data_IF_967025351935
#
_entry.id   IF_967025351935
#
_cell.length_a   1.000
_cell.length_b   1.000
_cell.length_c   1.000
_cell.angle_alpha   90.00
_cell.angle_beta   90.00
_cell.angle_gamma   90.00
#
_symmetry.space_group_name_H-M   'P 1'
#
loop_
_entity.id
_entity.type
_entity.pdbx_description
1 polymer ?
#
# COMPACT_ATOMS: atom_id res chain seq x y z
N UNK A 1 -19.68 15.47 -9.26
CA UNK A 1 -18.63 16.06 -8.62
C UNK A 1 -18.34 15.97 -7.55
N UNK A 2 -17.03 15.18 -7.52
CA UNK A 2 -16.41 14.88 -6.16
C UNK A 2 -15.92 16.58 -5.50
N UNK A 3 -15.90 16.29 -4.14
CA UNK A 3 -15.13 17.79 -3.69
C UNK A 3 -13.77 16.96 -3.10
N UNK A 4 -12.84 18.02 -3.10
CA UNK A 4 -11.41 17.96 -3.00
C UNK A 4 -10.98 17.45 -4.17
N UNK A 5 -9.18 17.97 -3.30
CA UNK A 5 -8.14 17.04 -4.28
C UNK A 5 -7.46 15.93 -4.58
N UNK A 6 -7.40 15.84 -6.14
CA UNK A 6 -6.71 14.15 -5.95
C UNK A 6 -5.28 14.34 -5.64
N UNK A 7 -4.52 13.63 -4.93
CA UNK A 7 -3.20 13.45 -4.40
C UNK A 7 -2.66 12.82 -5.59
N UNK A 8 -3.18 11.70 -5.84
CA UNK A 8 -2.43 10.59 -6.66
C UNK A 8 -3.36 9.89 -7.54
N UNK A 9 -3.29 9.18 -8.90
CA UNK A 9 -4.18 8.84 -9.45
C UNK A 9 -3.45 7.24 -9.83
N UNK A 10 -3.97 6.67 -10.24
CA UNK A 10 -3.61 4.95 -11.19
C UNK A 10 -4.54 4.49 -11.97
N UNK A 11 -4.04 3.56 -12.92
CA UNK A 11 -4.95 2.62 -13.37
C UNK A 11 -4.61 1.14 -12.64
N UNK A 12 -5.75 0.15 -12.29
CA UNK A 12 -5.62 -0.86 -12.59
C UNK A 12 -4.56 -1.40 -13.31
N UNK A 13 -3.81 -2.75 -13.15
CA UNK A 13 -3.03 -3.50 -13.90
C UNK A 13 -3.46 -3.87 -14.84
N UNK A 14 -4.99 -4.07 -14.88
CA UNK A 14 -5.87 -4.45 -16.03
C UNK A 14 -6.70 -4.03 -16.88
N UNK A 15 -6.33 -2.96 -16.82
CA UNK A 15 -6.50 -0.88 -17.30
C UNK A 15 -8.58 -1.11 -16.78
N UNK A 16 -8.79 -1.96 -16.41
CA UNK A 16 -10.52 -1.71 -16.19
C UNK A 16 -10.87 -0.71 -15.50
N UNK A 17 -10.00 0.05 -14.16
CA UNK A 17 -10.32 0.97 -13.31
C UNK A 17 -9.30 1.88 -13.27
N UNK A 18 -9.88 3.05 -12.74
CA UNK A 18 -9.22 4.51 -12.52
C UNK A 18 -9.45 4.45 -11.18
N UNK A 19 -8.26 5.07 -10.31
CA UNK A 19 -8.16 5.01 -8.63
C UNK A 19 -7.49 6.15 -8.27
N UNK A 20 -7.68 6.95 -7.22
CA UNK A 20 -7.40 8.52 -7.32
C UNK A 20 -7.66 7.95 -6.05
N UNK A 21 -6.27 9.09 -4.86
CA UNK A 21 -6.54 9.07 -3.30
C UNK A 21 -6.35 10.82 -3.48
N UNK A 22 -8.17 10.68 -2.63
CA UNK A 22 -8.30 12.32 -1.66
C UNK A 22 -7.93 12.60 -1.01
N UNK A 23 -8.42 13.91 -0.88
CA UNK A 23 -7.47 14.74 0.22
C UNK A 23 -8.40 14.53 1.45
N UNK A 24 -9.87 14.11 1.62
CA UNK A 24 -10.95 13.56 2.27
C UNK A 24 -10.38 12.49 2.81
N UNK A 25 -9.41 11.81 3.40
CA UNK A 25 -9.32 10.50 3.87
C UNK A 25 -9.92 9.22 3.27
N UNK A 26 -9.67 9.18 1.94
CA UNK A 26 -10.29 7.84 1.14
C UNK A 26 -10.00 7.91 -0.22
N UNK A 27 -10.53 6.76 -0.87
CA UNK A 27 -9.59 6.45 -2.34
C UNK A 27 -11.40 6.72 -3.11
N UNK A 28 -11.35 7.30 -4.06
CA UNK A 28 -12.54 6.95 -5.38
C UNK A 28 -11.33 6.21 -6.14
N UNK A 29 -12.80 5.51 -7.22
CA UNK A 29 -12.33 4.90 -8.13
C UNK A 29 -13.33 4.83 -9.28
N UNK A 30 -13.24 4.50 -10.55
CA UNK A 30 -14.04 4.23 -11.28
C UNK A 30 -13.60 3.54 -12.35
N UNK A 31 -14.99 2.20 -12.54
CA UNK A 31 -14.68 0.91 -13.35
C UNK A 31 -15.48 1.80 -14.56
N UNK A 32 -14.21 1.50 -15.67
CA UNK A 32 -14.01 2.33 -16.93
C UNK A 32 -15.56 2.34 -17.94
N UNK A 33 -15.76 0.61 -17.66
CA UNK A 33 -16.76 0.30 -18.87
C UNK A 33 -17.67 0.86 -18.89
N UNK A 34 -17.77 0.62 -17.87
CA UNK A 34 -20.02 1.61 -17.29
C UNK A 34 -19.35 2.94 -16.13
N UNK A 35 -18.77 3.63 -16.34
CA UNK A 35 -18.30 4.70 -15.43
C UNK A 35 -19.14 4.39 -13.42
N UNK A 36 -18.99 3.22 -13.19
CA UNK A 36 -19.32 3.59 -12.01
C UNK A 36 -18.91 3.66 -10.92
N UNK A 37 -19.00 4.72 -10.12
CA UNK A 37 -18.00 5.39 -9.17
C UNK A 37 -17.89 3.91 -8.06
N UNK A 38 -16.78 4.18 -7.42
CA UNK A 38 -16.24 3.02 -6.38
C UNK A 38 -15.70 4.43 -5.02
N UNK A 39 -16.05 4.05 -4.23
CA UNK A 39 -15.67 4.95 -2.65
C UNK A 39 -15.35 3.91 -1.92
N UNK A 40 -13.90 3.96 -1.34
CA UNK A 40 -13.22 3.18 -0.31
C UNK A 40 -12.62 4.31 1.12
N UNK A 41 -14.18 4.56 1.49
CA UNK A 41 -13.86 5.22 2.71
C UNK A 41 -13.20 4.04 4.07
N UNK A 42 -13.29 5.29 5.16
CA UNK A 42 -13.10 4.49 6.76
C UNK A 42 -11.44 4.72 7.12
N UNK A 43 -10.64 5.52 6.37
CA UNK A 43 -9.36 5.81 6.77
C UNK A 43 -9.46 7.00 7.82
N UNK A 44 -8.71 6.49 8.67
CA UNK A 44 -8.17 7.55 10.05
C UNK A 44 -7.60 8.52 9.74
N UNK A 45 -6.36 8.48 8.61
CA UNK A 45 -5.82 9.53 8.12
C UNK A 45 -5.27 9.66 6.63
N UNK A 46 -4.99 10.88 6.17
CA UNK A 46 -4.92 11.12 4.93
C UNK A 46 -4.27 9.67 3.95
N UNK A 47 -4.48 9.33 2.68
CA UNK A 47 -3.69 8.41 2.18
C UNK A 47 -2.54 9.17 1.33
N UNK A 48 -1.50 8.52 1.66
CA UNK A 48 -0.05 9.16 1.08
C UNK A 48 0.76 8.43 0.15
N UNK A 49 0.33 7.20 0.43
CA UNK A 49 0.68 6.15 -0.61
C UNK A 49 -0.02 5.18 -0.91
N UNK A 50 -0.24 4.73 -2.28
CA UNK A 50 -0.61 3.60 -2.58
C UNK A 50 0.09 2.68 -3.69
N UNK A 51 0.20 1.52 -3.93
CA UNK A 51 0.37 0.44 -4.94
C UNK A 51 -0.39 -0.76 -5.03
N UNK A 52 -0.16 -1.07 -6.39
CA UNK A 52 -0.79 -2.70 -6.75
C UNK A 52 -0.31 -3.65 -6.78
N UNK A 53 -0.27 -5.23 -5.82
CA UNK A 53 0.27 -6.02 -5.36
C UNK A 53 -0.77 -6.76 -6.25
N UNK A 54 0.43 -7.92 -6.31
CA UNK A 54 -0.25 -9.14 -6.59
C UNK A 54 -0.33 -9.72 -7.95
N UNK A 55 -0.66 -11.19 -8.39
CA UNK A 55 -1.32 -11.43 -9.71
C UNK A 55 -2.53 -11.54 -9.61
N UNK A 56 -3.34 -11.21 -8.87
CA UNK A 56 -4.48 -10.88 -8.55
C UNK A 56 -4.73 -9.63 -8.14
N UNK A 57 -5.06 -8.18 -8.57
CA UNK A 57 -4.77 -6.75 -8.38
C UNK A 57 -5.60 -6.43 -6.90
N UNK A 58 -4.37 -6.54 -5.90
CA UNK A 58 -5.05 -5.58 -4.90
C UNK A 58 -4.44 -4.00 -5.09
N UNK A 59 -5.22 -3.18 -4.92
CA UNK A 59 -5.04 -1.75 -4.49
C UNK A 59 -4.71 -1.98 -2.74
N UNK A 60 -3.42 -1.29 -2.13
CA UNK A 60 -2.37 -1.54 -1.66
C UNK A 60 -2.43 -0.08 -1.09
N UNK A 61 -3.06 0.45 -0.08
CA UNK A 61 -2.94 1.93 0.85
C UNK A 61 -3.04 1.72 1.97
N UNK A 62 -2.10 3.35 2.20
CA UNK A 62 -1.44 3.72 3.47
C UNK A 62 -2.46 4.41 4.15
N UNK A 63 -2.56 5.03 5.28
CA UNK A 63 -3.23 6.22 5.82
C UNK A 63 -4.47 5.57 7.02
N UNK A 64 -3.78 3.84 7.62
CA UNK A 64 -4.32 3.55 8.49
C UNK A 64 -3.06 3.12 9.54
N UNK A 65 -3.42 2.51 10.39
CA UNK A 65 -2.35 1.54 11.51
C UNK A 65 -2.07 -0.02 10.77
N UNK A 66 -2.19 -0.24 9.81
CA UNK A 66 -2.44 -1.46 8.59
C UNK A 66 -2.70 -0.90 7.17
N UNK A 67 -1.45 -1.73 6.61
CA UNK A 67 -2.00 -1.68 5.11
C UNK A 67 -3.14 -2.02 4.96
N UNK A 68 -4.64 -1.02 4.30
CA UNK A 68 -5.19 -1.77 3.63
C UNK A 68 -5.21 -2.18 2.32
N UNK A 69 -5.78 -3.55 1.91
CA UNK A 69 -5.65 -4.22 0.75
C UNK A 69 -7.10 -4.12 0.27
N UNK A 70 -7.27 -3.66 -0.94
CA UNK A 70 -8.71 -3.66 -1.80
C UNK A 70 -8.55 -4.60 -2.83
N UNK A 71 -9.84 -6.02 -2.93
CA UNK A 71 -9.46 -6.42 -3.96
C UNK A 71 -10.30 -6.21 -5.21
N UNK A 72 -9.34 -5.80 -6.48
CA UNK A 72 -9.98 -5.43 -7.45
C UNK A 72 -10.12 -6.77 -8.64
N UNK A 73 -9.77 -7.99 -8.39
CA UNK A 73 -10.35 -9.21 -8.78
C UNK A 73 -12.02 -9.00 -9.06
N UNK A 74 -11.92 -10.38 -10.14
CA UNK A 74 -12.96 -10.35 -10.38
C UNK A 74 -14.66 -9.08 -11.30
N UNK A 75 -15.43 -9.54 -11.23
CA UNK A 75 -16.39 -9.11 -12.79
C UNK A 75 -16.72 -7.16 -11.73
N UNK A 76 -16.65 -7.33 -10.44
CA UNK A 76 -17.51 -5.88 -9.61
C UNK A 76 -16.86 -5.33 -8.94
N UNK A 77 -15.01 -5.65 -8.95
CA UNK A 77 -13.66 -5.26 -8.31
C UNK A 77 -13.63 -5.45 -6.49
N UNK A 78 -13.98 -3.56 -6.53
CA UNK A 78 -14.26 -4.16 -4.54
C UNK A 78 -15.38 -3.75 -4.29
N UNK A 79 -16.46 -3.58 -4.71
CA UNK A 79 -18.00 -3.03 -4.64
C UNK A 79 -18.55 -4.35 -3.99
N UNK A 80 -19.20 -4.30 -2.69
CA UNK A 80 -19.60 -4.74 -1.83
C UNK A 80 -18.64 -5.79 -1.28
N UNK A 81 -17.68 -5.45 -1.58
CA UNK A 81 -16.16 -6.58 -0.65
C UNK A 81 -14.94 -5.57 0.39
N UNK A 82 -15.42 -6.23 1.85
CA UNK A 82 -14.28 -5.88 2.57
C UNK A 82 -12.44 -6.16 1.92
N UNK A 83 -12.21 -4.83 2.55
CA UNK A 83 -10.93 -4.81 1.92
C UNK A 83 -10.04 -6.11 3.44
N UNK A 84 -8.88 -6.97 2.62
CA UNK A 84 -7.82 -7.19 3.86
C UNK A 84 -6.85 -6.12 4.39
N UNK A 85 -6.70 -6.66 5.90
CA UNK A 85 -6.02 -5.50 6.89
C UNK A 85 -4.43 -6.36 7.16
N UNK A 86 -3.25 -5.78 6.54
CA UNK A 86 -2.18 -6.48 6.92
C UNK A 86 -0.93 -5.57 7.40
N UNK A 87 0.24 -5.84 8.25
CA UNK A 87 1.15 -5.36 8.28
C UNK A 87 0.78 -4.44 9.53
N UNK A 88 0.66 -4.79 10.73
CA UNK A 88 -0.15 -3.86 11.71
C UNK A 88 1.10 -2.94 12.31
N UNK A 89 0.98 -1.69 12.08
CA UNK A 89 2.08 -1.09 12.84
C UNK A 89 1.51 -0.62 14.47
N UNK A 90 0.72 -1.19 15.02
CA UNK A 90 0.11 -1.00 16.43
C UNK A 90 -0.52 0.45 16.52
N UNK A 91 0.20 1.51 17.02
CA UNK A 91 -0.52 2.96 17.07
C UNK A 91 -0.02 3.43 15.68
N UNK A 92 0.79 3.35 15.07
CA UNK A 92 1.14 4.14 14.07
C UNK A 92 0.56 3.92 12.61
N UNK A 93 0.60 4.89 12.05
CA UNK A 93 -0.55 4.75 10.82
C UNK A 93 0.72 4.46 9.65
N UNK A 94 0.40 3.69 8.73
CA UNK A 94 1.37 3.43 7.56
C UNK A 94 1.50 4.94 6.72
N UNK A 95 2.62 5.20 6.56
CA UNK A 95 2.17 6.15 5.69
C UNK A 95 2.88 6.36 4.42
N UNK A 96 3.46 4.91 3.93
CA UNK A 96 3.65 4.64 2.63
C UNK A 96 3.75 3.01 2.56
N UNK A 97 3.66 2.90 1.81
CA UNK A 97 3.15 1.56 0.93
C UNK A 97 4.05 0.86 -0.56
N UNK A 98 4.63 -0.05 -0.54
CA UNK A 98 5.18 -0.85 -1.88
C UNK A 98 4.93 -1.94 -2.01
N UNK A 99 4.67 -2.49 -2.94
CA UNK A 99 4.72 -3.74 -3.46
C UNK A 99 5.57 -4.92 -3.32
N UNK A 100 5.73 -5.89 -2.89
CA UNK A 100 7.15 -7.25 -3.26
C UNK A 100 6.41 -7.94 -4.78
N UNK A 101 7.35 -7.14 -5.59
CA UNK A 101 7.15 -7.58 -7.20
C UNK A 101 6.86 -8.34 -7.57
N UNK A 102 5.26 -8.86 -8.98
CA UNK A 102 4.79 -10.22 -9.24
C UNK A 102 4.66 -11.19 -7.39
N UNK A 103 4.70 -10.82 -6.29
CA UNK A 103 4.08 -11.39 -5.05
C UNK A 103 2.73 -10.45 -4.53
N UNK A 104 1.77 -11.42 -3.75
CA UNK A 104 1.39 -11.22 -2.67
C UNK A 104 1.38 -10.60 -1.73
N UNK A 105 2.41 -9.79 -1.11
CA UNK A 105 3.43 -9.21 -0.36
C UNK A 105 3.25 -7.50 -0.26
N UNK A 106 3.71 -7.04 0.84
CA UNK A 106 3.32 -5.47 0.75
C UNK A 106 4.44 -5.15 1.96
N UNK A 107 5.09 -4.32 1.94
CA UNK A 107 5.99 -3.20 2.63
C UNK A 107 4.90 -2.18 3.27
N UNK A 108 5.31 -1.99 4.62
CA UNK A 108 4.31 -0.92 4.85
C UNK A 108 5.28 -0.28 5.68
N UNK A 109 5.90 1.02 5.65
CA UNK A 109 6.77 2.49 6.27
C UNK A 109 5.56 2.81 7.52
N UNK A 110 5.25 3.73 8.20
CA UNK A 110 5.06 3.87 9.13
C UNK A 110 5.27 5.36 9.93
N UNK A 111 4.93 5.84 10.69
CA UNK A 111 5.07 7.61 11.09
C UNK A 111 6.34 7.49 12.06
N UNK A 112 6.26 6.19 12.63
CA UNK A 112 7.74 6.18 13.86
C UNK A 112 8.91 5.32 13.35
N UNK A 113 8.78 5.31 11.50
CA UNK A 113 10.30 5.00 10.90
C UNK A 113 10.43 3.36 10.91
N UNK A 114 9.57 2.60 11.05
CA UNK A 114 9.32 1.06 10.75
C UNK A 114 8.84 0.85 9.89
N UNK A 115 8.93 -0.54 9.41
CA UNK A 115 8.65 -1.14 8.11
C UNK A 115 8.50 -2.81 8.51
N UNK A 116 7.45 -2.61 7.96
CA UNK A 116 6.81 -4.72 7.96
C UNK A 116 6.87 -5.06 6.31
N UNK A 117 7.35 -6.09 6.41
CA UNK A 117 6.73 -7.08 5.34
C UNK A 117 5.65 -7.71 5.77
N UNK A 118 4.32 -8.00 4.89
CA UNK A 118 3.43 -8.83 5.21
C UNK A 118 2.75 -9.30 3.89
N UNK A 119 2.64 -10.66 3.93
CA UNK A 119 1.61 -11.73 3.06
C UNK A 119 0.46 -11.23 3.37
N UNK A 120 -0.61 -10.89 1.96
CA UNK A 120 -1.79 -10.73 1.65
C UNK A 120 -2.82 -11.77 1.26
N UNK A 121 -2.74 -12.47 2.25
CA UNK A 121 -3.32 -13.93 2.72
C UNK A 121 -4.09 -14.20 3.94
N UNK A 122 -4.71 -15.36 4.15
CA UNK A 122 -5.06 -15.74 5.01
C UNK A 122 -4.50 -15.70 7.03
N UNK A 123 -3.21 -16.21 6.29
CA UNK A 123 -2.25 -16.07 7.13
C UNK A 123 -1.59 -14.98 7.66
N UNK A 124 -1.61 -13.69 7.12
CA UNK A 124 -1.29 -12.22 6.83
C UNK A 124 0.37 -12.13 7.79
N UNK A 125 1.08 -13.48 7.57
CA UNK A 125 2.80 -13.39 7.68
C UNK A 125 3.13 -11.88 7.94
N UNK A 126 3.99 -11.53 8.86
CA UNK A 126 4.50 -10.28 8.64
C UNK A 126 6.11 -10.38 9.41
N UNK A 127 6.60 -9.82 8.78
CA UNK A 127 8.25 -9.61 9.43
C UNK A 127 8.52 -8.25 9.41
N UNK A 128 9.58 -7.89 10.81
CA UNK A 128 9.81 -6.85 10.84
C UNK A 128 11.29 -6.13 10.04
N UNK A 129 10.93 -5.39 8.71
CA UNK A 129 12.07 -5.18 8.31
C UNK A 129 13.15 -3.76 9.04
N UNK A 130 12.65 -3.23 9.64
CA UNK A 130 13.21 -1.73 10.14
C UNK A 130 12.21 -1.87 11.56
N UNK A 131 13.73 -1.82 12.55
CA UNK A 131 12.52 -0.92 13.74
C UNK A 131 12.82 0.59 13.54
N UNK A 132 11.65 1.16 14.31
CA UNK A 132 11.31 2.29 14.22
C UNK A 132 12.50 3.31 15.30
N UNK A 133 12.59 4.38 13.95
CA UNK A 133 13.93 5.39 14.27
C UNK A 133 13.28 6.56 14.85
N UNK A 134 11.98 7.07 14.99
CA UNK A 134 11.19 7.73 15.47
C UNK A 134 11.19 8.83 14.26
N UNK A 135 11.37 8.84 12.79
CA UNK A 135 10.89 9.48 11.47
C UNK A 135 10.42 8.54 10.61
N UNK A 136 9.48 9.16 10.35
CA UNK A 136 8.06 8.89 9.60
C UNK A 136 8.93 8.33 8.31
N UNK A 137 8.38 7.09 7.62
CA UNK A 137 8.80 6.55 6.06
C UNK A 137 8.33 7.17 5.40
N UNK A 138 9.24 7.95 4.47
CA UNK A 138 8.57 8.68 3.11
C UNK A 138 8.75 8.05 1.78
N UNK A 139 9.60 7.14 1.59
CA UNK A 139 9.92 6.34 0.35
C UNK A 139 10.35 5.02 0.68
N UNK A 140 9.51 4.21 0.03
CA UNK A 140 10.37 2.44 -0.22
C UNK A 140 10.29 2.04 -1.66
N UNK A 141 11.39 1.47 -1.81
CA UNK A 141 11.45 0.75 -3.01
C UNK A 141 12.26 -0.07 -3.63
N UNK A 142 11.85 -1.36 -4.47
CA UNK A 142 12.60 -3.05 -4.35
C UNK A 142 13.09 -2.69 -5.70
N UNK A 143 14.64 -3.59 -5.77
CA UNK A 143 14.69 -3.59 -7.05
C UNK A 143 14.11 -4.56 -7.54
N UNK A 144 13.97 -4.41 -9.21
CA UNK A 144 13.41 -5.27 -9.95
C UNK A 144 13.86 -6.68 -9.90
N UNK A 145 14.92 -7.13 -9.49
CA UNK A 145 15.49 -8.31 -9.27
C UNK A 145 15.29 -8.77 -7.58
N UNK A 146 14.24 -8.06 -6.92
CA UNK A 146 14.03 -8.34 -5.47
C UNK A 146 15.25 -8.68 -4.60
N UNK A 147 16.10 -8.29 -5.14
CA UNK A 147 17.53 -8.56 -4.31
C UNK A 147 17.51 -7.53 -3.29
N UNK A 148 16.79 -6.09 -3.43
CA UNK A 148 17.44 -4.73 -2.12
C UNK A 148 16.27 -4.23 -2.07
N UNK A 149 16.36 -3.55 -0.90
CA UNK A 149 15.36 -2.53 -0.13
C UNK A 149 15.82 -1.18 0.05
N UNK A 150 15.36 0.01 -0.79
CA UNK A 150 15.44 1.23 -0.31
C UNK A 150 14.53 1.76 0.81
N UNK A 151 15.04 2.11 1.33
CA UNK A 151 14.03 3.33 2.54
C UNK A 151 14.65 4.49 3.22
N UNK A 152 13.61 5.39 2.08
CA UNK A 152 14.01 6.90 3.01
C UNK A 152 13.01 7.19 3.91
N UNK A 153 13.50 8.37 4.99
CA UNK A 153 12.97 8.69 5.41
C UNK A 153 12.57 10.59 5.75
N UNK A 154 11.42 11.15 6.78
CA UNK A 154 11.51 12.39 6.80
C UNK A 154 13.13 13.13 7.53
N UNK A 155 13.82 12.73 7.63
CA UNK A 155 15.08 13.13 8.42
C UNK A 155 16.67 13.27 7.06
N UNK A 156 16.29 12.84 6.22
CA UNK A 156 16.98 12.40 5.23
C UNK A 156 17.32 11.53 4.70
N UNK A 157 17.33 10.59 5.53
CA UNK A 157 18.35 9.38 6.07
C UNK A 157 17.96 8.27 5.22
N UNK A 158 18.63 7.41 4.17
CA UNK A 158 18.56 6.40 3.50
C UNK A 158 19.19 5.24 4.03
N UNK A 159 18.04 3.89 3.85
CA UNK A 159 18.60 2.78 4.24
C UNK A 159 18.54 1.98 2.87
N UNK A 160 20.18 1.25 2.54
CA UNK A 160 20.05 0.38 1.48
C UNK A 160 20.01 -0.73 1.97
N UNK A 161 19.98 -1.78 2.12
CA UNK A 161 19.76 -3.40 2.39
C UNK A 161 19.28 -4.17 1.06
N UNK A 162 20.22 -5.18 0.97
CA UNK A 162 19.65 -6.52 0.83
C UNK A 162 18.37 -7.26 1.12
N UNK A 163 17.81 -8.02 0.55
CA UNK A 163 16.34 -8.44 1.02
C UNK A 163 16.30 -9.48 1.52
N UNK A 164 17.14 -10.57 1.11
CA UNK A 164 17.90 -12.10 1.33
C UNK A 164 19.26 -11.93 1.92
N UNK A 165 19.40 -12.36 2.62
CA UNK A 165 20.60 -13.34 3.37
C UNK A 165 20.70 -14.30 2.53
N UNK A 166 21.63 -14.46 1.35
CA UNK A 166 21.95 -15.72 1.37
C UNK A 166 22.05 -16.35 2.20
N UNK A 167 21.56 -18.03 1.86
CA UNK A 167 22.40 -18.93 2.98
C UNK A 167 23.70 -19.04 2.34
N UNK A 168 24.70 -18.81 3.03
CA UNK A 168 26.01 -19.34 2.98
C UNK A 168 26.55 -20.47 3.56
#
# INVERSE_FOLDING_TARGET
MWKGSHGKVTFSPDGKYLVSAMQENEVHGWRIRDKIDLAMAGYPAKIKSFTWAGNTPFLVTSGASEAICWPFDGKEGPLGRKPTCVANGGKQNATFVESLPQENAVFAGFQDGSVVLSEIDETKKSYLIRNATGSEVTAISISNDKSHILIGDAMGNILWSPLWAGDD
#
